data_IF_805004979494
#
_entry.id   IF_805004979494
#
_cell.length_a   1.000
_cell.length_b   1.000
_cell.length_c   1.000
_cell.angle_alpha   90.00
_cell.angle_beta   90.00
_cell.angle_gamma   90.00
#
_symmetry.space_group_name_H-M   'P 1'
#
loop_
_entity.id
_entity.type
_entity.pdbx_description
1 polymer ?
#
# COMPACT_ATOMS: atom_id res chain seq x y z
N UNK A 1 -0.28 -38.36 -12.87
CA UNK A 1 -0.04 -38.26 -11.47
C UNK A 1 -1.59 -37.81 -11.68
N UNK A 2 -2.14 -39.05 -10.67
CA UNK A 2 -3.82 -39.13 -10.44
C UNK A 2 -3.98 -37.73 -9.74
N UNK A 3 -5.20 -36.87 -10.04
CA UNK A 3 -5.91 -35.93 -9.51
C UNK A 3 -6.22 -36.10 -7.99
N UNK A 4 -5.42 -35.38 -6.98
CA UNK A 4 -5.66 -35.36 -5.36
C UNK A 4 -7.17 -34.63 -5.67
N UNK A 5 -8.16 -35.43 -5.17
CA UNK A 5 -9.19 -35.03 -4.95
C UNK A 5 -9.35 -34.30 -3.31
N UNK A 6 -10.49 -33.06 -3.61
CA UNK A 6 -10.53 -32.40 -2.37
C UNK A 6 -11.29 -33.21 -1.35
N UNK A 7 -10.95 -33.23 -0.13
CA UNK A 7 -11.71 -33.84 1.23
C UNK A 7 -13.37 -33.11 1.21
N UNK A 8 -13.94 -33.74 1.99
CA UNK A 8 -15.29 -33.10 2.11
C UNK A 8 -15.70 -31.97 2.95
N UNK A 9 -14.69 -31.72 3.90
CA UNK A 9 -14.31 -30.33 4.24
C UNK A 9 -14.10 -29.18 3.91
N UNK A 10 -12.52 -29.51 2.36
CA UNK A 10 -12.46 -28.86 1.33
C UNK A 10 -13.65 -28.46 0.57
N UNK A 11 -14.19 -29.28 0.49
CA UNK A 11 -15.70 -29.15 -0.60
C UNK A 11 -16.43 -27.97 0.18
N UNK A 12 -16.86 -28.18 1.67
CA UNK A 12 -17.94 -27.82 2.44
C UNK A 12 -16.99 -26.48 2.22
N UNK A 13 -16.14 -26.07 2.62
CA UNK A 13 -15.46 -24.61 2.64
C UNK A 13 -15.22 -23.87 1.10
N UNK A 14 -14.75 -24.70 0.12
CA UNK A 14 -14.60 -24.26 -1.27
C UNK A 14 -16.56 -23.72 -1.73
N UNK A 15 -17.29 -24.35 -1.36
CA UNK A 15 -19.05 -24.07 -1.42
C UNK A 15 -19.10 -22.86 -0.52
N UNK A 16 -18.38 -23.19 0.83
CA UNK A 16 -19.23 -22.13 1.91
C UNK A 16 -20.13 -20.78 1.12
N UNK A 17 -20.99 -20.40 2.06
CA UNK A 17 -21.63 -18.61 1.87
C UNK A 17 -20.25 -17.95 2.52
N UNK A 18 -19.74 -18.49 3.70
CA UNK A 18 -18.46 -17.32 4.16
C UNK A 18 -17.65 -17.17 2.99
N UNK A 19 -17.13 -17.79 2.22
CA UNK A 19 -16.24 -17.15 1.13
C UNK A 19 -16.78 -16.96 -0.39
N UNK A 20 -17.95 -17.06 -0.38
CA UNK A 20 -18.73 -16.41 -1.71
C UNK A 20 -18.83 -14.65 -1.34
N UNK A 21 -19.56 -14.72 -0.03
CA UNK A 21 -19.60 -13.20 0.52
C UNK A 21 -18.27 -12.52 0.89
N UNK A 22 -16.77 -13.32 0.97
CA UNK A 22 -15.63 -12.51 0.97
C UNK A 22 -15.19 -12.23 -0.21
N UNK A 23 -15.71 -12.92 -1.36
CA UNK A 23 -15.01 -12.59 -2.51
C UNK A 23 -16.33 -11.62 -3.32
N UNK A 24 -17.21 -11.49 -2.71
CA UNK A 24 -17.79 -10.33 -3.37
C UNK A 24 -17.72 -8.94 -2.69
N UNK A 25 -17.10 -9.02 -1.28
CA UNK A 25 -16.75 -8.01 -0.28
C UNK A 25 -15.64 -7.60 -1.02
N UNK A 26 -14.00 -8.75 -1.29
CA UNK A 26 -13.22 -7.52 -1.71
C UNK A 26 -12.98 -7.30 -3.21
N UNK A 27 -13.78 -7.99 -4.15
CA UNK A 27 -14.22 -7.22 -5.69
C UNK A 27 -14.63 -6.28 -5.41
N UNK A 28 -15.63 -6.22 -4.89
CA UNK A 28 -16.44 -4.64 -4.27
C UNK A 28 -15.38 -3.50 -4.45
N UNK A 29 -14.39 -3.91 -3.58
CA UNK A 29 -12.89 -3.19 -2.60
C UNK A 29 -12.64 -2.74 -3.80
N UNK A 30 -11.81 -3.67 -4.84
CA UNK A 30 -10.98 -3.71 -5.68
C UNK A 30 -11.68 -2.72 -6.80
N UNK A 31 -13.21 -2.86 -7.29
CA UNK A 31 -13.45 -2.06 -7.95
C UNK A 31 -13.76 -0.22 -7.30
N UNK A 32 -13.39 -0.20 -6.04
CA UNK A 32 -13.37 1.01 -5.33
C UNK A 32 -12.24 1.43 -5.74
N UNK A 33 -11.10 0.33 -5.54
CA UNK A 33 -9.56 1.35 -5.89
C UNK A 33 -9.26 2.05 -7.04
N UNK A 34 -9.95 1.17 -8.20
CA UNK A 34 -9.68 1.78 -9.59
C UNK A 34 -10.59 2.88 -9.51
N UNK A 35 -11.69 3.14 -9.54
CA UNK A 35 -12.26 4.27 -9.23
C UNK A 35 -11.75 5.93 -8.47
N UNK A 36 -11.08 5.19 -7.27
CA UNK A 36 -10.57 6.23 -6.42
C UNK A 36 -9.28 6.26 -6.96
N UNK A 37 -8.71 5.61 -7.39
CA UNK A 37 -7.37 5.88 -8.45
C UNK A 37 -7.40 6.71 -8.97
N UNK A 38 -8.23 6.64 -9.98
CA UNK A 38 -8.93 7.94 -10.66
C UNK A 38 -8.75 8.92 -10.76
N UNK A 39 -9.59 9.44 -9.55
CA UNK A 39 -9.71 10.53 -9.19
C UNK A 39 -8.41 11.05 -8.22
N UNK A 40 -7.46 10.21 -7.48
CA UNK A 40 -6.54 10.75 -7.08
C UNK A 40 -5.13 10.82 -8.10
N UNK A 41 -5.13 10.50 -9.48
CA UNK A 41 -4.34 10.77 -10.66
C UNK A 41 -4.80 12.40 -10.62
N UNK A 42 -6.01 12.46 -11.15
CA UNK A 42 -6.59 13.64 -11.83
C UNK A 42 -6.09 14.72 -10.84
N UNK A 43 -6.97 14.67 -8.61
CA UNK A 43 -6.41 15.16 -7.98
C UNK A 43 -5.08 15.55 -8.24
N UNK A 44 -3.76 14.74 -8.10
CA UNK A 44 -2.67 14.66 -7.89
C UNK A 44 -1.84 15.44 -9.28
N UNK A 45 -2.55 15.64 -10.39
CA UNK A 45 -2.21 16.45 -11.62
C UNK A 45 -2.63 17.91 -11.54
N UNK A 46 -3.55 18.19 -10.71
CA UNK A 46 -4.09 19.33 -10.38
C UNK A 46 -3.48 20.34 -9.04
N UNK A 47 -3.34 19.47 -8.38
CA UNK A 47 -2.28 20.26 -7.36
C UNK A 47 -0.94 19.84 -6.87
N UNK A 48 -0.31 21.23 -7.13
CA UNK A 48 1.29 21.73 -7.05
C UNK A 48 2.06 21.27 -5.95
N UNK A 49 1.37 20.24 -5.24
CA UNK A 49 1.80 20.16 -3.52
C UNK A 49 2.86 19.23 -3.41
N UNK A 50 2.86 18.50 -4.17
CA UNK A 50 4.33 17.21 -3.92
C UNK A 50 5.45 17.85 -5.10
N UNK A 51 6.64 17.69 -4.65
CA UNK A 51 8.11 17.56 -5.52
C UNK A 51 7.79 16.86 -6.74
N UNK A 52 8.10 16.89 -7.63
CA UNK A 52 7.84 15.92 -9.24
C UNK A 52 8.47 14.95 -8.61
N UNK A 53 9.64 14.42 -8.10
CA UNK A 53 10.38 13.26 -7.82
C UNK A 53 9.13 12.43 -7.18
N UNK A 54 8.23 12.56 -6.18
CA UNK A 54 7.55 12.21 -4.94
C UNK A 54 5.99 11.94 -5.92
N UNK A 55 5.65 13.14 -6.55
CA UNK A 55 4.49 13.00 -7.16
C UNK A 55 4.65 11.86 -8.44
N UNK A 56 6.18 11.55 -8.80
CA UNK A 56 6.69 10.19 -9.47
C UNK A 56 6.31 9.14 -8.99
N UNK A 57 6.92 8.78 -7.50
CA UNK A 57 6.37 7.71 -7.09
C UNK A 57 5.24 7.64 -6.58
N UNK A 58 4.56 8.44 -6.16
CA UNK A 58 3.05 8.32 -6.14
C UNK A 58 2.28 7.66 -7.00
N UNK A 59 2.40 8.17 -8.16
CA UNK A 59 1.75 7.65 -9.47
C UNK A 59 2.51 5.93 -9.49
N UNK A 60 3.52 5.82 -8.94
CA UNK A 60 4.10 4.33 -9.49
C UNK A 60 3.23 3.43 -8.45
N UNK A 61 3.14 4.19 -7.02
CA UNK A 61 2.62 3.32 -6.01
C UNK A 61 0.95 3.22 -6.44
N UNK A 62 0.46 4.16 -7.47
CA UNK A 62 -0.74 3.94 -7.91
C UNK A 62 -0.93 2.53 -8.83
N UNK A 63 0.36 2.55 -9.84
CA UNK A 63 0.52 1.53 -10.53
C UNK A 63 0.03 -0.01 -10.13
N UNK A 64 1.46 -0.09 -9.19
CA UNK A 64 1.56 -1.04 -8.38
C UNK A 64 -0.25 -1.68 -7.40
N UNK A 65 -1.03 -0.80 -7.14
CA UNK A 65 -2.12 -1.22 -6.68
C UNK A 65 -3.23 -1.46 -7.62
N UNK A 66 -3.28 -0.84 -8.49
CA UNK A 66 -3.93 -1.02 -9.71
C UNK A 66 -3.84 -2.48 -10.33
N UNK A 67 -2.78 -2.34 -10.61
CA UNK A 67 -1.85 -3.83 -10.82
C UNK A 67 -2.41 -5.37 -9.90
N UNK A 68 -1.99 -5.35 -9.15
CA UNK A 68 -2.60 -6.15 -7.76
C UNK A 68 -3.57 -6.83 -7.88
N UNK A 69 -4.90 -5.38 -7.39
CA UNK A 69 -6.39 -5.11 -7.64
C UNK A 69 -6.70 -5.90 -8.91
N UNK A 70 -6.30 -5.83 -9.99
CA UNK A 70 -6.78 -6.53 -11.28
C UNK A 70 -6.27 -7.61 -11.54
N UNK A 71 -4.97 -8.35 -10.99
CA UNK A 71 -4.83 -9.81 -10.99
C UNK A 71 -5.55 -10.57 -9.64
N UNK A 72 -5.72 -9.89 -8.58
CA UNK A 72 -6.61 -10.04 -7.78
C UNK A 72 -8.28 -10.38 -7.77
N UNK A 73 -8.66 -9.69 -8.89
CA UNK A 73 -9.93 -9.77 -9.05
C UNK A 73 -10.14 -10.67 -10.11
N UNK A 74 -8.95 -11.20 -11.10
CA UNK A 74 -9.19 -12.04 -11.70
C UNK A 74 -9.00 -13.48 -11.19
N UNK A 75 -8.37 -13.47 -10.14
CA UNK A 75 -8.13 -14.96 -9.29
C UNK A 75 -9.68 -14.97 -8.59
N UNK A 76 -10.23 -14.11 -7.65
CA UNK A 76 -11.37 -14.33 -7.15
C UNK A 76 -12.42 -14.26 -8.34
N UNK A 77 -12.87 -13.70 -9.66
CA UNK A 77 -13.43 -13.96 -10.22
C UNK A 77 -13.62 -15.86 -10.74
N UNK A 78 -12.32 -16.46 -10.76
CA UNK A 78 -12.42 -17.39 -11.29
C UNK A 78 -12.41 -18.70 -10.20
N UNK A 79 -12.48 -18.33 -9.02
CA UNK A 79 -12.36 -19.03 -7.65
C UNK A 79 -14.05 -18.84 -7.20
N UNK A 80 -14.62 -17.85 -7.93
CA UNK A 80 -16.16 -17.92 -7.62
C UNK A 80 -16.84 -18.12 -8.54
N UNK A 81 -16.84 -18.93 -10.13
CA UNK A 81 -17.46 -19.29 -10.80
C UNK A 81 -16.89 -20.93 -10.87
N UNK A 82 -15.86 -21.21 -9.95
CA UNK A 82 -15.57 -22.64 -9.51
C UNK A 82 -16.19 -23.02 -8.15
N UNK A 83 -16.80 -22.23 -7.10
CA UNK A 83 -17.55 -22.31 -6.35
C UNK A 83 -18.97 -22.52 -6.34
N UNK A 84 -19.45 -22.14 -7.56
CA UNK A 84 -20.95 -22.39 -8.18
C UNK A 84 -21.25 -23.47 -9.20
N UNK A 85 -19.63 -23.73 -10.39
CA UNK A 85 -20.13 -24.64 -11.24
C UNK A 85 -19.33 -25.84 -11.14
N UNK A 86 -18.29 -26.12 -9.66
CA UNK A 86 -17.90 -27.53 -9.80
C UNK A 86 -18.26 -27.91 -7.87
N UNK A 87 -19.38 -27.38 -7.52
CA UNK A 87 -19.58 -27.37 -6.39
C UNK A 87 -19.98 -29.03 -5.96
N UNK A 88 -20.08 -29.92 -6.97
CA UNK A 88 -20.36 -31.40 -6.91
C UNK A 88 -18.90 -31.73 -7.08
N UNK A 89 -17.76 -31.53 -8.03
CA UNK A 89 -16.89 -32.16 -8.23
C UNK A 89 -15.52 -32.05 -7.61
N UNK A 90 -15.82 -32.90 -6.81
CA UNK A 90 -14.29 -33.20 -5.87
C UNK A 90 -12.78 -32.92 -6.65
N UNK A 91 -12.52 -33.81 -7.47
CA UNK A 91 -11.67 -33.81 -7.69
C UNK A 91 -11.01 -32.74 -8.94
N UNK A 92 -12.22 -31.86 -8.89
CA UNK A 92 -11.76 -31.00 -9.88
C UNK A 92 -11.85 -29.27 -9.26
N UNK A 93 -12.29 -29.25 -8.22
CA UNK A 93 -12.70 -28.06 -7.81
C UNK A 93 -11.35 -27.24 -7.25
N UNK A 94 -10.15 -27.64 -6.91
CA UNK A 94 -8.77 -27.62 -6.37
C UNK A 94 -7.73 -27.55 -7.68
N UNK A 95 -7.05 -26.75 -7.51
CA UNK A 95 -6.41 -26.09 -8.62
C UNK A 95 -4.98 -27.00 -8.55
N UNK A 96 -3.96 -27.06 -9.07
CA UNK A 96 -2.66 -27.65 -9.32
C UNK A 96 -1.94 -26.09 -9.53
N UNK A 97 -0.80 -25.97 -8.39
CA UNK A 97 -0.07 -24.83 -8.37
C UNK A 97 0.14 -24.52 -9.43
N UNK A 98 0.90 -25.43 -10.62
CA UNK A 98 1.10 -25.40 -11.94
C UNK A 98 0.43 -24.61 -12.58
N UNK A 99 -1.13 -24.71 -13.03
CA UNK A 99 -2.41 -23.72 -13.29
C UNK A 99 -2.12 -22.25 -12.39
N UNK A 100 -1.90 -22.53 -11.21
CA UNK A 100 -1.99 -21.06 -10.88
C UNK A 100 -0.13 -19.97 -11.01
N UNK A 101 0.21 -20.86 -11.26
CA UNK A 101 2.16 -20.21 -11.52
C UNK A 101 1.98 -18.98 -11.58
N UNK A 102 1.39 -18.13 -13.14
CA UNK A 102 1.82 -17.22 -13.10
C UNK A 102 0.81 -16.25 -12.46
N UNK A 103 -0.30 -16.05 -11.98
CA UNK A 103 -1.41 -15.95 -10.78
C UNK A 103 -0.50 -15.30 -9.74
N UNK A 104 -0.09 -16.72 -8.95
CA UNK A 104 0.55 -16.47 -8.42
C UNK A 104 2.11 -15.56 -7.89
N UNK A 105 2.80 -15.73 -9.16
CA UNK A 105 4.09 -14.60 -8.90
C UNK A 105 3.54 -13.45 -9.04
N UNK A 106 2.24 -12.79 -10.20
CA UNK A 106 1.80 -11.55 -10.48
C UNK A 106 1.44 -10.82 -9.12
N UNK A 107 0.58 -11.74 -7.94
CA UNK A 107 0.12 -11.10 -6.76
C UNK A 107 1.71 -11.05 -6.08
N UNK A 108 2.85 -11.78 -6.37
CA UNK A 108 3.59 -11.50 -5.36
C UNK A 108 4.26 -10.18 -5.91
N UNK A 109 4.39 -10.24 -6.98
CA UNK A 109 4.74 -8.99 -7.76
C UNK A 109 4.31 -7.84 -6.89
N UNK A 110 2.89 -7.77 -7.11
CA UNK A 110 1.94 -6.52 -6.66
C UNK A 110 2.22 -6.36 -5.51
N UNK A 111 2.45 -7.27 -4.13
CA UNK A 111 2.57 -6.84 -2.88
C UNK A 111 3.68 -6.36 -2.67
N UNK A 112 4.69 -7.45 -3.32
CA UNK A 112 6.48 -6.74 -3.00
C UNK A 112 6.44 -5.03 -4.09
N UNK A 113 5.86 -5.14 -4.96
CA UNK A 113 5.93 -3.60 -5.05
C UNK A 113 5.10 -2.26 -4.65
N UNK A 114 3.96 -2.85 -3.43
CA UNK A 114 3.45 -1.98 -2.63
C UNK A 114 4.30 -1.81 -1.57
N UNK A 115 4.91 -3.10 -1.64
CA UNK A 115 6.01 -2.59 -0.13
C UNK A 115 6.75 -1.72 -0.20
N UNK A 116 7.98 -2.00 -1.27
CA UNK A 116 8.84 -1.27 -2.07
C UNK A 116 8.61 0.05 -2.83
N UNK A 117 7.61 0.53 -3.17
CA UNK A 117 7.22 2.09 -3.51
C UNK A 117 6.54 2.71 -1.98
N UNK A 118 6.17 2.13 -1.20
CA UNK A 118 6.08 3.21 0.13
C UNK A 118 7.42 2.86 0.70
N UNK A 119 8.29 2.27 0.72
CA UNK A 119 9.72 2.23 1.33
C UNK A 119 10.63 3.15 0.61
N UNK A 120 10.38 3.37 -1.25
CA UNK A 120 10.85 4.41 -1.44
C UNK A 120 10.43 5.47 -0.99
N UNK A 121 8.93 5.83 -1.05
CA UNK A 121 8.71 7.04 -0.34
C UNK A 121 9.01 7.75 0.75
N UNK A 122 9.32 6.36 1.62
CA UNK A 122 9.40 6.56 3.02
C UNK A 122 11.24 7.46 2.95
N UNK A 123 12.17 6.87 1.77
CA UNK A 123 13.19 7.31 1.81
C UNK A 123 13.57 8.73 0.79
N UNK A 124 12.60 8.90 0.43
CA UNK A 124 12.60 9.87 -0.86
C UNK A 124 12.14 11.40 0.16
N UNK A 125 11.42 11.18 1.44
CA UNK A 125 10.95 11.73 2.11
C UNK A 125 12.32 12.40 3.13
N UNK A 126 12.79 10.90 3.30
CA UNK A 126 14.54 11.23 4.61
C UNK A 126 15.42 11.97 3.77
N UNK A 127 15.84 11.76 2.44
CA UNK A 127 16.39 12.85 1.70
C UNK A 127 16.12 14.22 1.65
N UNK A 128 14.70 14.17 1.23
CA UNK A 128 14.09 15.87 1.45
C UNK A 128 14.00 16.52 2.52
N UNK A 129 14.47 15.82 3.52
CA UNK A 129 14.88 16.08 5.26
C UNK A 129 15.82 16.83 5.51
N UNK A 130 16.93 15.84 5.04
CA UNK A 130 18.51 15.75 5.57
C UNK A 130 19.01 16.36 4.46
N UNK A 131 18.71 16.53 3.11
CA UNK A 131 19.48 17.44 1.84
C UNK A 131 18.14 18.32 1.29
N UNK A 132 17.63 19.44 2.05
CA UNK A 132 16.82 20.34 1.48
C UNK A 132 16.92 20.60 -0.20
N UNK A 133 18.25 21.21 0.10
CA UNK A 133 19.02 21.85 -0.69
C UNK A 133 19.26 21.54 -2.07
N UNK A 134 20.16 20.42 -1.96
CA UNK A 134 20.42 19.35 -3.24
C UNK A 134 19.22 19.06 -4.11
N UNK A 135 18.06 18.25 -3.15
CA UNK A 135 16.81 17.88 -3.76
C UNK A 135 16.27 18.76 -4.17
N UNK A 136 16.33 20.14 -3.60
CA UNK A 136 15.06 20.77 -4.43
C UNK A 136 15.62 21.13 -5.64
N UNK A 137 17.12 21.19 -6.22
CA UNK A 137 17.48 21.39 -7.44
C UNK A 137 17.48 20.28 -8.10
N UNK A 138 17.26 18.38 -7.63
CA UNK A 138 17.02 17.55 -8.45
C UNK A 138 15.49 16.93 -8.29
N UNK A 139 15.04 17.71 -9.56
CA UNK A 139 13.72 17.55 -10.01
C UNK A 139 12.87 15.76 -9.59
N UNK A 140 13.21 15.16 -10.42
CA UNK A 140 12.84 13.97 -10.99
C UNK A 140 13.45 12.94 -10.61
N UNK A 141 15.22 13.41 -10.60
CA UNK A 141 16.18 12.25 -10.62
C UNK A 141 16.06 11.01 -9.54
N UNK A 142 16.00 11.88 -8.19
CA UNK A 142 15.48 10.98 -7.43
C UNK A 142 14.06 9.63 -7.51
N UNK A 143 13.54 10.07 -7.34
CA UNK A 143 12.25 9.93 -7.76
C UNK A 143 12.42 8.51 -9.09
N UNK A 144 13.04 8.54 -9.93
CA UNK A 144 13.32 7.90 -11.26
C UNK A 144 14.59 6.64 -10.65
N UNK A 145 15.21 6.87 -9.91
CA UNK A 145 16.01 5.63 -9.88
C UNK A 145 15.19 4.87 -8.25
N UNK A 146 14.83 5.32 -7.68
CA UNK A 146 13.81 4.38 -6.90
C UNK A 146 12.65 3.98 -7.76
N UNK A 147 12.42 4.75 -8.74
CA UNK A 147 10.97 3.91 -9.51
C UNK A 147 11.95 2.68 -9.54
N UNK A 148 12.99 2.88 -10.41
CA UNK A 148 13.16 1.73 -10.99
C UNK A 148 14.10 0.38 -10.04
N UNK A 149 14.54 0.78 -8.83
CA UNK A 149 14.99 -0.18 -8.17
C UNK A 149 13.67 -0.92 -7.49
N UNK A 150 12.55 0.01 -7.56
CA UNK A 150 11.35 -0.74 -6.47
C UNK A 150 10.74 -1.45 -8.08
N UNK A 151 10.69 -1.29 -9.20
CA UNK A 151 10.41 -2.17 -10.40
C UNK A 151 11.20 -3.39 -10.24
N UNK A 152 12.76 -3.12 -10.46
CA UNK A 152 13.52 -4.32 -10.59
C UNK A 152 13.06 -5.16 -9.52
N UNK A 153 13.41 -4.72 -7.97
CA UNK A 153 13.42 -5.65 -6.67
C UNK A 153 11.54 -6.10 -7.01
N UNK A 154 10.90 -6.09 -7.39
CA UNK A 154 9.20 -6.09 -7.41
C UNK A 154 9.13 -8.00 -8.32
N UNK A 155 9.71 -7.65 -9.26
CA UNK A 155 10.36 -8.69 -10.24
C UNK A 155 10.83 -10.09 -9.64
N UNK A 156 12.04 -9.20 -9.18
CA UNK A 156 12.93 -10.27 -8.64
C UNK A 156 12.34 -11.42 -7.28
N UNK A 157 11.67 -10.34 -6.46
CA UNK A 157 11.04 -11.02 -5.56
C UNK A 157 10.21 -12.49 -5.80
N UNK A 158 9.19 -12.85 -6.84
CA UNK A 158 9.01 -13.89 -7.05
C UNK A 158 9.48 -14.67 -7.42
N UNK A 159 10.95 -14.68 -7.95
CA UNK A 159 11.77 -15.31 -9.08
C UNK A 159 12.37 -15.88 -7.80
N UNK A 160 12.69 -15.39 -6.73
CA UNK A 160 13.93 -16.15 -6.06
C UNK A 160 12.82 -17.05 -4.66
N UNK A 161 11.87 -16.42 -4.89
CA UNK A 161 10.84 -17.36 -4.12
C UNK A 161 10.36 -18.80 -4.28
N UNK A 162 10.10 -18.79 -5.55
CA UNK A 162 9.74 -20.28 -6.78
C UNK A 162 11.26 -20.63 -7.24
N UNK A 163 12.21 -20.47 -6.94
CA UNK A 163 13.54 -20.69 -7.69
C UNK A 163 13.30 -22.45 -7.45
N UNK A 164 13.43 -23.22 -8.77
CA UNK A 164 13.44 -24.49 -8.71
C UNK A 164 12.33 -25.20 -7.96
N UNK A 165 10.84 -24.52 -7.99
CA UNK A 165 9.99 -24.93 -7.49
C UNK A 165 9.48 -25.94 -8.47
N UNK A 166 9.13 -27.11 -8.28
CA UNK A 166 8.01 -28.29 -9.45
C UNK A 166 6.82 -27.94 -9.82
N UNK A 167 6.43 -27.17 -8.71
CA UNK A 167 4.58 -26.83 -8.69
C UNK A 167 3.95 -27.88 -9.01
N UNK A 168 4.14 -29.28 -7.95
CA UNK A 168 3.19 -30.18 -8.08
C UNK A 168 2.16 -30.41 -7.32
N UNK A 169 1.91 -29.38 -6.07
CA UNK A 169 0.99 -28.95 -4.93
C UNK A 169 0.09 -29.37 -5.79
N UNK A 170 -0.96 -28.92 -4.40
CA UNK A 170 -2.61 -28.51 -4.92
C UNK A 170 -3.26 -27.45 -3.92
N UNK A 171 -3.75 -26.83 -4.43
CA UNK A 171 -3.98 -25.30 -3.54
C UNK A 171 -5.49 -24.91 -4.20
N UNK A 172 -6.41 -24.69 -2.70
CA UNK A 172 -7.68 -23.84 -3.06
C UNK A 172 -7.58 -22.95 -3.96
N UNK A 173 -6.63 -22.02 -4.37
CA UNK A 173 -6.68 -20.42 -4.68
C UNK A 173 -5.15 -20.58 -4.93
N UNK A 174 -4.90 -19.36 -6.07
CA UNK A 174 -3.89 -19.28 -6.74
C UNK A 174 -2.93 -17.83 -6.04
N UNK A 175 -3.64 -17.33 -5.19
CA UNK A 175 -2.28 -16.76 -3.82
C UNK A 175 -2.01 -17.20 -3.04
N UNK A 176 -1.88 -18.82 -2.91
CA UNK A 176 -1.40 -19.62 -1.86
C UNK A 176 -0.12 -19.97 -2.30
N UNK A 177 1.17 -19.91 -1.51
CA UNK A 177 2.50 -20.56 -2.28
C UNK A 177 2.46 -21.90 -2.18
N UNK A 178 3.17 -22.18 -2.89
CA UNK A 178 3.78 -23.51 -2.84
C UNK A 178 4.33 -24.04 -1.78
N UNK A 179 3.81 -25.35 -1.66
CA UNK A 179 4.52 -26.06 -0.22
C UNK A 179 6.21 -26.19 -0.55
N UNK A 180 7.01 -26.48 -1.94
CA UNK A 180 8.18 -26.58 -1.94
C UNK A 180 9.02 -25.16 -1.44
N UNK A 181 8.39 -24.13 -1.89
CA UNK A 181 8.75 -22.43 -1.74
C UNK A 181 8.65 -22.29 -0.49
N UNK A 182 7.71 -22.82 0.21
CA UNK A 182 7.33 -22.32 1.55
C UNK A 182 7.91 -21.94 2.73
N UNK A 183 9.59 -22.56 2.81
CA UNK A 183 10.28 -21.86 3.62
C UNK A 183 10.66 -20.52 3.02
N UNK A 184 11.10 -20.32 1.66
CA UNK A 184 11.74 -18.85 1.32
C UNK A 184 10.52 -17.52 1.18
N UNK A 185 8.84 -18.47 0.72
CA UNK A 185 8.00 -17.31 1.25
C UNK A 185 7.74 -17.06 2.32
N UNK A 186 7.96 -17.62 3.97
CA UNK A 186 8.26 -17.27 4.96
C UNK A 186 9.59 -16.46 5.17
N UNK A 187 10.32 -16.43 4.85
CA UNK A 187 11.75 -15.63 4.90
C UNK A 187 11.27 -14.27 4.41
N UNK A 188 10.82 -14.24 3.09
CA UNK A 188 10.09 -13.28 2.68
C UNK A 188 9.33 -12.39 3.23
N UNK A 189 8.28 -12.83 3.80
CA UNK A 189 7.56 -12.47 5.20
C UNK A 189 7.80 -11.69 5.88
N UNK A 190 9.15 -12.34 6.35
CA UNK A 190 9.83 -11.94 7.58
C UNK A 190 10.61 -11.09 7.36
N UNK A 191 11.19 -10.55 6.19
CA UNK A 191 12.14 -9.87 5.63
C UNK A 191 11.19 -8.92 5.24
N UNK A 192 9.88 -8.99 4.59
CA UNK A 192 9.21 -7.55 4.80
C UNK A 192 8.49 -6.95 6.01
N UNK A 193 8.05 -7.64 6.66
CA UNK A 193 7.61 -7.31 7.93
C UNK A 193 8.72 -6.45 8.45
N UNK A 194 9.84 -6.68 8.84
CA UNK A 194 11.25 -5.71 9.05
C UNK A 194 11.27 -4.70 8.28
N UNK A 195 11.32 -4.60 7.29
CA UNK A 195 11.31 -3.61 6.67
C UNK A 195 10.26 -2.56 6.54
N UNK A 196 8.69 -3.28 6.72
CA UNK A 196 7.33 -2.38 6.85
C UNK A 196 7.90 -2.13 8.73
N UNK A 197 8.26 -2.65 9.63
CA UNK A 197 8.66 -2.27 10.97
C UNK A 197 9.32 -0.94 10.99
N UNK A 198 10.75 -1.15 10.10
CA UNK A 198 11.87 0.34 10.17
C UNK A 198 10.92 1.45 9.69
N UNK A 199 10.53 1.18 8.64
CA UNK A 199 9.73 2.33 7.64
C UNK A 199 8.52 2.90 8.65
N UNK A 200 8.04 2.06 9.08
CA UNK A 200 6.83 2.68 10.30
C UNK A 200 7.43 3.80 11.13
N UNK A 201 8.91 3.40 11.89
CA UNK A 201 9.85 4.05 13.05
C UNK A 201 9.85 4.86 12.61
N UNK A 202 10.84 4.89 10.95
CA UNK A 202 11.34 5.93 9.96
C UNK A 202 9.92 7.15 9.68
N UNK A 203 8.88 6.68 9.48
CA UNK A 203 8.09 7.36 9.14
C UNK A 203 7.63 8.48 10.56
N UNK A 204 7.42 7.60 11.73
CA UNK A 204 7.17 8.45 12.95
C UNK A 204 8.22 9.60 13.47
N UNK A 205 9.70 9.10 13.02
CA UNK A 205 10.19 9.99 13.30
C UNK A 205 10.88 10.98 12.43
N UNK A 206 10.42 10.65 11.18
CA UNK A 206 10.06 12.27 10.54
C UNK A 206 9.04 12.77 10.60
N UNK A 207 8.03 12.19 10.93
CA UNK A 207 6.87 13.32 11.63
C UNK A 207 6.94 14.01 12.80
N UNK A 208 8.14 13.29 13.80
CA UNK A 208 8.49 14.46 14.86
C UNK A 208 9.58 15.37 14.57
N UNK A 209 10.72 15.30 13.79
CA UNK A 209 11.50 15.99 12.92
C UNK A 209 10.72 17.12 12.39
N UNK A 210 9.98 16.88 11.64
CA UNK A 210 9.10 18.00 10.73
C UNK A 210 8.53 19.01 11.57
N UNK A 211 7.55 18.39 12.63
CA UNK A 211 6.84 19.16 13.43
C UNK A 211 7.93 19.84 14.28
N UNK A 212 9.15 20.09 14.82
CA UNK A 212 10.36 20.53 15.38
C UNK A 212 10.98 21.27 14.52
N UNK A 213 10.67 21.05 13.15
CA UNK A 213 11.24 22.31 12.31
C UNK A 213 10.55 23.14 11.89
N UNK A 214 9.13 23.30 11.87
CA UNK A 214 7.65 23.97 11.93
C UNK A 214 8.25 24.99 12.65
N UNK A 215 8.27 24.38 14.13
CA UNK A 215 8.48 25.94 15.30
C UNK A 215 9.72 26.50 14.62
N UNK A 216 11.06 25.80 14.53
CA UNK A 216 12.04 26.86 14.61
C UNK A 216 12.04 27.43 13.37
N UNK A 217 11.14 27.18 12.37
CA UNK A 217 11.27 28.00 10.91
C UNK A 217 10.46 29.09 11.12
N UNK A 218 9.69 29.56 12.08
CA UNK A 218 8.43 30.17 12.26
C UNK A 218 9.08 31.69 11.84
N UNK A 219 10.08 31.96 12.30
CA UNK A 219 10.80 33.28 12.06
C UNK A 219 11.62 34.21 11.38
N UNK A 220 11.82 32.80 10.11
CA UNK A 220 12.49 33.13 9.17
C UNK A 220 11.93 33.23 7.29
N UNK A 221 11.74 34.42 6.86
CA UNK A 221 10.25 34.40 5.97
C UNK A 221 10.97 33.48 4.52
N UNK A 222 12.20 33.72 4.09
CA UNK A 222 13.10 33.35 2.82
C UNK A 222 13.03 31.61 3.14
N UNK A 223 13.39 31.50 3.98
CA UNK A 223 13.92 29.99 4.34
C UNK A 223 12.25 29.07 4.63
N UNK A 224 11.25 30.24 4.39
CA UNK A 224 9.56 29.80 5.22
C UNK A 224 9.03 28.78 3.64
N UNK A 225 8.80 29.80 2.82
CA UNK A 225 8.41 29.23 1.66
C UNK A 225 8.67 28.11 1.01
N UNK A 226 10.07 27.87 0.75
CA UNK A 226 10.54 26.45 0.19
C UNK A 226 10.05 25.54 1.22
N UNK A 227 10.37 25.63 2.72
CA UNK A 227 10.60 24.66 3.57
C UNK A 227 9.25 24.04 3.84
N UNK A 228 8.06 25.36 3.87
CA UNK A 228 6.63 24.98 3.99
C UNK A 228 5.90 23.71 3.00
N UNK A 229 6.37 24.30 1.24
CA UNK A 229 5.92 23.10 0.67
C UNK A 229 6.18 21.75 1.25
N UNK A 230 7.41 21.70 1.27
CA UNK A 230 8.33 20.01 1.66
C UNK A 230 7.92 19.40 3.11
N UNK A 231 7.85 20.76 4.21
CA UNK A 231 7.15 20.10 5.20
C UNK A 231 5.34 19.16 4.85
N UNK A 232 4.88 20.12 4.66
CA UNK A 232 3.23 19.88 4.40
C UNK A 232 3.49 18.60 3.75
N UNK A 233 4.19 18.37 2.17
CA UNK A 233 4.16 17.49 1.52
C UNK A 233 4.34 15.92 2.36
N UNK A 234 5.55 16.36 2.47
CA UNK A 234 6.35 15.10 3.74
C UNK A 234 5.28 14.27 4.86
N UNK A 235 5.17 15.40 5.92
CA UNK A 235 3.47 15.13 7.01
C UNK A 235 2.57 14.17 5.90
N UNK A 236 2.34 14.60 4.64
CA UNK A 236 0.84 13.73 3.97
C UNK A 236 1.19 12.47 3.68
N UNK A 237 2.61 12.04 2.91
CA UNK A 237 3.07 11.29 2.24
C UNK A 237 3.42 10.40 3.69
N UNK A 238 4.39 11.10 5.41
CA UNK A 238 4.42 9.74 6.24
C UNK A 238 3.48 9.50 6.60
N UNK A 239 1.67 10.59 7.05
CA UNK A 239 0.89 9.44 7.13
C UNK A 239 -0.03 8.42 6.56
N UNK A 240 0.17 8.79 4.99
CA UNK A 240 -0.39 7.74 3.63
C UNK A 240 0.46 6.58 4.23
N UNK A 241 1.69 6.64 4.26
CA UNK A 241 2.64 5.51 4.65
C UNK A 241 2.39 4.93 5.62
N UNK A 242 2.19 5.10 6.74
CA UNK A 242 1.95 5.00 7.81
C UNK A 242 0.39 3.98 7.99
N UNK A 243 -0.51 4.77 7.43
CA UNK A 243 -1.75 3.71 6.92
C UNK A 243 -1.58 2.49 6.18
N UNK A 244 -1.12 2.57 4.87
CA UNK A 244 -0.76 1.62 3.98
C UNK A 244 0.39 0.61 4.93
N UNK A 245 1.24 1.01 5.88
CA UNK A 245 1.92 -0.42 6.31
C UNK A 245 1.69 -0.62 7.03
N UNK A 246 0.49 -0.14 8.07
CA UNK A 246 -0.18 -1.20 9.27
C UNK A 246 -1.03 -2.26 8.52
N UNK A 247 -1.94 -1.64 7.62
CA UNK A 247 -2.84 -2.75 6.63
C UNK A 247 -1.80 -3.86 5.89
N UNK A 248 -0.49 -3.45 5.05
CA UNK A 248 0.56 -4.44 4.45
C UNK A 248 0.93 -5.58 6.15
N UNK A 249 1.17 -5.09 6.79
CA UNK A 249 1.90 -5.76 7.87
C UNK A 249 0.85 -6.93 8.98
N UNK A 250 -0.51 -6.33 8.53
CA UNK A 250 -1.37 -7.10 9.58
C UNK A 250 -1.41 -8.39 8.45
N UNK A 251 -1.58 -8.02 7.30
CA UNK A 251 -1.60 -9.19 6.50
C UNK A 251 -0.29 -9.85 6.06
N UNK A 252 0.95 -9.83 6.49
CA UNK A 252 2.00 -10.57 6.21
C UNK A 252 2.14 -11.16 7.52
N UNK A 253 1.59 -10.46 8.64
CA UNK A 253 2.17 -11.42 10.10
C UNK A 253 0.80 -12.14 10.24
N UNK A 254 0.17 -12.02 9.94
CA UNK A 254 -1.30 -13.12 9.98
C UNK A 254 -1.30 -14.19 8.88
N UNK A 255 -0.73 -14.02 7.86
CA UNK A 255 -0.23 -15.12 6.90
C UNK A 255 0.75 -15.88 7.49
N UNK A 256 1.76 -14.99 7.78
CA UNK A 256 3.14 -15.83 9.04
C UNK A 256 2.29 -16.90 10.17
N UNK A 257 1.82 -16.36 10.65
CA UNK A 257 1.09 -16.64 12.06
C UNK A 257 0.47 -17.52 11.61
N UNK A 258 -0.40 -17.94 10.47
CA UNK A 258 -1.32 -19.09 10.22
C UNK A 258 -0.35 -20.03 9.60
N UNK A 259 0.65 -19.75 8.72
CA UNK A 259 1.47 -21.06 7.90
C UNK A 259 2.97 -21.56 9.15
N UNK A 260 3.09 -20.51 10.22
CA UNK A 260 3.78 -21.26 11.01
C UNK A 260 3.13 -22.30 12.51
N UNK A 261 2.01 -22.16 12.51
CA UNK A 261 0.59 -22.81 13.28
C UNK A 261 0.03 -23.46 12.69
N UNK A 262 0.15 -23.78 11.39
CA UNK A 262 -0.83 -24.15 10.38
C UNK A 262 -1.18 -25.81 10.85
N UNK A 263 0.04 -26.65 11.88
CA UNK A 263 -0.43 -28.26 12.54
C UNK A 263 -1.22 -28.21 13.20
N UNK A 264 -1.38 -26.96 14.26
CA UNK A 264 -2.03 -26.30 15.50
C UNK A 264 -3.66 -26.12 15.00
N UNK A 265 -3.70 -26.06 13.71
CA UNK A 265 -5.17 -25.57 13.11
C UNK A 265 -5.85 -26.76 12.21
N UNK A 266 -6.99 -26.85 12.60
CA UNK A 266 -7.84 -27.88 11.84
C UNK A 266 -8.23 -27.42 10.79
N UNK A 267 -8.44 -28.84 9.38
CA UNK A 267 -8.17 -27.83 8.08
C UNK A 267 -9.56 -27.40 7.78
N UNK A 268 -10.43 -27.90 8.30
CA UNK A 268 -11.86 -27.14 8.33
C UNK A 268 -12.25 -26.05 9.05
N UNK A 269 -10.92 -25.30 9.40
CA UNK A 269 -10.68 -24.00 9.48
C UNK A 269 -9.51 -23.05 9.08
N UNK A 270 -9.17 -23.45 8.69
CA UNK A 270 -7.39 -23.05 8.13
C UNK A 270 -8.04 -22.12 7.00
N UNK A 271 -8.35 -22.83 5.74
CA UNK A 271 -8.66 -22.34 4.66
C UNK A 271 -9.16 -20.76 4.50
N UNK A 272 -10.57 -21.19 5.55
CA UNK A 272 -11.62 -19.76 5.57
C UNK A 272 -10.77 -19.02 6.26
N UNK A 273 -10.03 -19.13 7.76
CA UNK A 273 -9.34 -18.25 8.27
C UNK A 273 -8.27 -16.92 7.03
N UNK A 274 -7.77 -17.47 6.47
CA UNK A 274 -6.62 -17.14 5.42
C UNK A 274 -7.27 -16.69 4.21
N UNK A 275 -8.59 -16.79 4.26
CA UNK A 275 -9.10 -15.91 3.22
C UNK A 275 -9.42 -14.72 3.61
N UNK A 276 -9.98 -14.55 5.03
CA UNK A 276 -10.52 -13.34 5.73
C UNK A 276 -8.97 -12.34 6.45
N UNK A 277 -7.70 -13.26 6.61
CA UNK A 277 -6.45 -12.91 6.41
C UNK A 277 -6.17 -12.57 5.78
N UNK A 278 -6.41 -12.24 4.25
CA UNK A 278 -6.09 -11.70 3.14
C UNK A 278 -6.34 -9.48 3.35
N UNK A 279 -5.78 -9.14 4.00
CA UNK A 279 -6.08 -7.71 4.14
C UNK A 279 -5.35 -7.04 3.21
N UNK A 280 -4.74 -6.93 1.81
CA UNK A 280 -4.26 -6.51 0.59
C UNK A 280 -5.33 -5.08 0.08
N UNK A 281 -6.28 -5.79 -0.38
CA UNK A 281 -7.05 -4.75 -0.80
C UNK A 281 -7.47 -3.79 0.15
N UNK A 282 -7.66 -3.82 1.16
CA UNK A 282 -7.99 -2.81 2.11
C UNK A 282 -7.29 -2.18 2.36
N UNK A 283 -5.13 -1.98 2.31
CA UNK A 283 -4.42 -1.44 1.87
C UNK A 283 -4.48 -0.93 0.55
N UNK A 284 -4.59 -1.31 -0.14
CA UNK A 284 -4.65 -1.32 -1.70
C UNK A 284 -5.49 0.15 -1.77
N UNK A 285 -6.93 -0.24 -1.44
CA UNK A 285 -8.04 1.03 -1.63
C UNK A 285 -7.68 2.13 -0.58
N UNK A 286 -6.72 2.21 0.58
CA UNK A 286 -6.88 3.29 1.60
C UNK A 286 -5.21 3.93 0.85
N UNK A 287 -4.85 3.78 0.00
CA UNK A 287 -3.96 4.54 -0.49
C UNK A 287 -4.48 5.98 -1.49
N UNK A 288 -5.30 5.94 -2.28
CA UNK A 288 -5.91 6.88 -3.24
C UNK A 288 -6.86 7.21 -2.49
N UNK A 289 -7.88 6.98 -0.80
CA UNK A 289 -8.48 7.24 -0.62
C UNK A 289 -8.19 8.65 0.66
N UNK A 290 -6.83 8.19 1.22
CA UNK A 290 -6.29 8.79 2.23
C UNK A 290 -5.15 10.21 1.04
N UNK A 291 -5.12 9.78 0.09
CA UNK A 291 -4.06 10.69 -0.66
C UNK A 291 -5.34 11.67 -1.36
N UNK A 292 -6.58 11.44 -1.85
CA UNK A 292 -7.50 12.55 -2.23
C UNK A 292 -8.07 13.37 -0.70
N UNK A 293 -8.61 13.29 0.27
CA UNK A 293 -8.97 12.97 1.74
C UNK A 293 -7.72 14.37 1.92
N UNK A 294 -6.88 13.95 1.79
CA UNK A 294 -5.24 15.05 2.12
C UNK A 294 -5.03 16.10 1.60
N UNK A 295 -5.42 15.99 0.15
CA UNK A 295 -4.76 16.89 -0.72
C UNK A 295 -6.14 17.95 -0.75
N UNK A 296 -7.02 17.22 -0.69
CA UNK A 296 -8.90 17.82 -0.80
C UNK A 296 -8.25 19.05 0.91
N UNK A 297 -8.44 18.36 1.76
CA UNK A 297 -8.28 19.05 3.43
C UNK A 297 -7.16 20.26 2.86
N UNK A 298 -5.72 20.22 2.50
CA UNK A 298 -5.12 21.11 2.16
C UNK A 298 -5.61 22.20 1.66
N UNK A 299 -6.33 21.76 0.57
CA UNK A 299 -7.28 22.71 -0.13
C UNK A 299 -8.46 23.54 0.38
N UNK A 300 -9.17 23.21 1.06
CA UNK A 300 -9.62 23.86 2.07
C UNK A 300 -9.05 25.05 3.04
N UNK A 301 -7.96 24.34 3.78
CA UNK A 301 -7.46 24.89 4.68
C UNK A 301 -6.65 26.80 4.28
N UNK A 302 -6.02 26.21 3.09
CA UNK A 302 -5.59 27.04 2.39
C UNK A 302 -6.39 28.58 1.70
N UNK A 303 -7.95 27.71 1.54
CA UNK A 303 -8.53 28.60 0.97
C UNK A 303 -9.21 29.42 2.17
N UNK A 304 -9.58 28.81 3.39
CA UNK A 304 -9.77 29.40 4.48
C UNK A 304 -8.70 30.45 4.97
N UNK A 305 -7.60 30.00 5.30
CA UNK A 305 -6.86 31.36 5.15
C UNK A 305 -6.43 32.30 4.24
N UNK A 306 -6.45 31.84 3.47
CA UNK A 306 -6.36 33.49 2.26
C UNK A 306 -7.33 34.14 2.58
N UNK A 307 -8.94 33.51 2.50
CA UNK A 307 -10.14 34.23 2.87
C UNK A 307 -10.02 34.98 4.26
N UNK A 308 -9.55 34.67 4.87
CA UNK A 308 -9.54 35.09 6.31
C UNK A 308 -8.45 36.67 6.49
N UNK A 309 -7.03 36.69 5.12
CA UNK A 309 -6.19 37.86 5.61
C UNK A 309 -7.14 38.91 4.50
N UNK A 310 -7.89 38.51 3.18
CA UNK A 310 -8.55 38.81 2.19
C UNK A 310 -9.63 39.98 2.72
N UNK A 311 -10.71 39.15 3.71
CA UNK A 311 -11.38 39.71 4.57
C UNK A 311 -11.25 40.58 5.73
N UNK A 312 -10.04 40.09 6.24
CA UNK A 312 -9.29 41.11 7.35
C UNK A 312 -9.21 42.93 6.46
N UNK A 313 -10.25 43.73 6.54
CA UNK A 313 -9.93 45.25 6.65
C UNK A 313 -9.46 45.76 8.14
N UNK A 314 -7.86 45.33 8.07
CA UNK A 314 -7.21 45.96 9.57
C UNK A 314 -7.64 47.35 8.88
N UNK A 315 -7.79 48.73 10.14
CA UNK A 315 -7.54 49.35 10.30
C UNK A 315 -6.40 49.67 10.31
N UNK A 316 -5.53 51.19 9.98
CA UNK A 316 -4.55 51.32 10.89
C UNK A 316 -3.89 51.25 11.85
N UNK A 317 -5.03 51.49 12.99
CA UNK A 317 -5.21 51.45 14.52
C UNK A 317 -4.36 50.10 14.53
N UNK A 318 -5.54 48.93 14.15
CA UNK A 318 -5.73 47.93 14.83
C UNK A 318 -4.33 47.07 14.28
N UNK A 319 -3.68 47.43 12.94
CA UNK A 319 -2.51 46.69 12.77
C UNK A 319 -1.72 47.46 13.73
N UNK A 320 -1.38 48.72 13.77
CA UNK A 320 -0.15 48.96 14.75
C UNK A 320 -0.27 48.83 16.21
N UNK A 321 -1.47 48.32 16.84
CA UNK A 321 -1.46 48.25 17.77
C UNK A 321 -0.89 46.10 17.95
N UNK A 322 -1.32 45.72 17.27
CA UNK A 322 -1.04 44.42 16.90
C UNK A 322 0.75 43.96 16.47
N UNK A 323 0.77 45.00 15.85
CA UNK A 323 2.59 45.28 15.79
C UNK A 323 3.50 45.27 17.07
N UNK A 324 2.64 46.64 18.05
CA UNK A 324 3.50 46.51 19.20
C UNK A 324 3.11 45.66 20.31
N UNK A 325 2.45 44.96 20.07
CA UNK A 325 1.96 43.32 21.35
C UNK A 325 2.61 42.39 20.35
N UNK A 326 3.44 42.29 18.79
CA UNK A 326 4.50 41.30 18.92
C UNK A 326 5.72 41.48 18.58
N UNK A 327 6.10 43.29 19.67
CA UNK A 327 7.30 43.51 19.73
C UNK A 327 7.62 44.09 21.41
N UNK A 328 6.34 43.60 22.07
CA UNK A 328 6.41 43.91 23.66
C UNK A 328 7.10 42.54 24.46
#
# INVERSE_FOLDING_TARGET
MAPTCASDEQMTLQTSFLLRSNIVLMTFIAICTFFLSYKALIVLKSYQIFHPSTKLLLITSLVFVNFHEIVFMFVQVVTFYRSITLSNEPCKIMRSTYECKYQNQMIIVGIAGMIYVQSALSLDRLIATIFPLHYSKTKYSPGIVLSILVVISSILSPIIIVWNDPYVDTVPNCFFFPQYSASRANTFLIICNVVIIVCIFLNILLIVINKKLEVRTRFFVEKRYQKRETLVSTRVVCYIAVAQFLGLITYSSLVLTLRLHQKFIPVSMYHNIVWWAYTVPFAAVSLPALLIYRIKRIGIVRRKTINQITTRFETQEEHMKHLKELWS
#
